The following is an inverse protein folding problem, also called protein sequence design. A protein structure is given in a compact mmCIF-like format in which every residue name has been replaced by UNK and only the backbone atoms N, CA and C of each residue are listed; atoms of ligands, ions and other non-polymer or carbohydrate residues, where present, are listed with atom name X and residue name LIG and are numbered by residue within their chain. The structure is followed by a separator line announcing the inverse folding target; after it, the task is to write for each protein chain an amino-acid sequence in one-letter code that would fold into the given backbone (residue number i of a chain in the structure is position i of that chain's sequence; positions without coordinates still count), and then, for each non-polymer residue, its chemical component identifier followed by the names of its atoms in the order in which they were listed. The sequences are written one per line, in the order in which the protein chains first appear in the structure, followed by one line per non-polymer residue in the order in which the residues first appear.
data_IF_845116619903
#
_entry.id   IF_845116619903
#
_cell.length_a   1.000
_cell.length_b   1.000
_cell.length_c   1.000
_cell.angle_alpha   90.00
_cell.angle_beta   90.00
_cell.angle_gamma   90.00
#
_symmetry.space_group_name_H-M   'P 1'
#
loop_
_entity.id
_entity.type
_entity.pdbx_description
1 polymer ?
#
# COMPACT_ATOMS: atom_id res chain seq x y z
N UNK A 1 23.98 11.76 5.26
CA UNK A 1 22.72 10.89 4.34
C UNK A 1 22.45 11.90 2.74
N UNK A 2 22.38 11.09 2.01
CA UNK A 2 22.52 12.15 0.43
C UNK A 2 20.63 12.34 -0.17
N UNK A 3 20.75 13.99 -0.36
CA UNK A 3 19.45 13.95 -0.21
C UNK A 3 18.63 12.97 -1.12
N UNK A 4 18.88 12.70 -2.25
CA UNK A 4 18.11 11.24 -3.04
C UNK A 4 18.17 10.12 -1.60
N UNK A 5 18.34 9.62 -0.42
CA UNK A 5 18.55 8.66 0.40
C UNK A 5 17.19 9.06 1.19
N UNK A 6 17.48 10.46 1.50
CA UNK A 6 15.99 10.94 2.53
C UNK A 6 14.54 10.81 1.69
N UNK A 7 14.96 11.21 -0.04
CA UNK A 7 13.46 11.00 -1.06
C UNK A 7 13.04 9.70 -0.75
N UNK A 8 13.85 8.45 -1.34
CA UNK A 8 13.72 7.24 -1.18
C UNK A 8 13.21 6.45 0.02
N UNK A 9 13.87 6.93 1.14
CA UNK A 9 13.32 6.66 2.35
C UNK A 9 11.91 6.72 3.11
N UNK A 10 11.41 8.35 3.10
CA UNK A 10 10.29 9.06 3.05
C UNK A 10 9.28 7.97 2.06
N UNK A 11 9.27 8.03 0.86
CA UNK A 11 8.52 6.84 -0.04
C UNK A 11 8.08 5.70 0.34
N UNK A 12 9.17 5.37 0.62
CA UNK A 12 9.18 3.58 1.45
C UNK A 12 8.56 3.50 2.52
N UNK A 13 8.66 4.69 3.63
CA UNK A 13 7.76 4.71 4.66
C UNK A 13 6.69 5.16 4.40
N UNK A 14 5.73 5.83 3.20
CA UNK A 14 4.54 6.15 3.23
C UNK A 14 4.25 4.72 2.32
N UNK A 15 4.96 4.13 1.82
CA UNK A 15 4.33 2.60 1.27
C UNK A 15 4.52 1.55 1.73
N UNK A 16 4.99 1.64 2.91
CA UNK A 16 4.60 0.95 4.20
C UNK A 16 3.34 1.54 5.15
N UNK A 17 3.23 2.59 5.48
CA UNK A 17 1.83 2.93 5.55
C UNK A 17 0.99 2.35 4.65
N UNK A 18 0.94 2.95 4.14
CA UNK A 18 -0.21 2.65 2.96
C UNK A 18 -0.73 0.78 2.79
N UNK A 19 0.23 0.00 3.26
CA UNK A 19 0.40 -1.56 3.07
C UNK A 19 -0.54 -1.32 4.40
N UNK A 20 -0.74 -1.06 5.29
CA UNK A 20 -1.05 -1.35 6.85
C UNK A 20 -2.36 -0.97 6.67
N UNK A 21 -2.54 0.13 5.57
CA UNK A 21 -4.54 1.20 5.80
C UNK A 21 -4.79 -0.45 5.04
N UNK A 22 -4.42 -0.36 3.08
CA UNK A 22 -5.11 -1.47 2.76
C UNK A 22 -5.06 -2.84 3.71
N UNK A 23 -4.09 -3.27 4.80
CA UNK A 23 -4.57 -4.79 5.51
C UNK A 23 -5.45 -4.54 6.06
N UNK A 24 -5.65 -3.38 6.89
CA UNK A 24 -6.80 -3.27 7.50
C UNK A 24 -8.15 -3.13 7.00
N UNK A 25 -8.19 -2.24 5.83
CA UNK A 25 -9.79 -2.61 4.73
C UNK A 25 -9.93 -3.58 4.09
N UNK A 26 -9.07 -4.67 3.94
CA UNK A 26 -9.23 -6.07 4.04
C UNK A 26 -10.07 -6.78 5.31
N UNK A 27 -8.95 -6.92 6.55
CA UNK A 27 -9.36 -7.16 7.74
C UNK A 27 -10.98 -7.09 8.22
N UNK A 28 -11.07 -5.50 7.86
CA UNK A 28 -12.54 -5.33 7.96
C UNK A 28 -13.67 -5.51 6.93
N UNK A 29 -13.21 -5.68 5.67
CA UNK A 29 -14.12 -5.80 4.73
C UNK A 29 -14.83 -7.67 4.91
N UNK A 30 -14.04 -8.34 5.64
CA UNK A 30 -14.22 -9.92 6.31
C UNK A 30 -15.40 -9.80 7.33
N UNK A 31 -15.99 -8.08 7.93
CA UNK A 31 -16.87 -7.85 9.00
C UNK A 31 -18.02 -7.67 7.63
N UNK A 32 -19.30 -7.95 7.91
CA UNK A 32 -20.57 -7.61 7.10
C UNK A 32 -21.26 -6.20 7.84
N UNK A 33 -20.68 -5.80 8.91
CA UNK A 33 -21.38 -5.23 10.05
C UNK A 33 -20.93 -3.68 9.83
N UNK A 34 -19.59 -4.12 9.51
CA UNK A 34 -18.88 -2.27 9.25
C UNK A 34 -19.76 -1.79 8.27
N UNK A 35 -19.69 -0.09 9.11
CA UNK A 35 -20.86 0.82 8.36
C UNK A 35 -19.46 2.09 7.65
N UNK A 36 -19.22 1.73 6.34
CA UNK A 36 -18.30 2.39 5.70
C UNK A 36 -18.34 3.89 5.64
N UNK A 37 -19.47 4.62 5.58
CA UNK A 37 -19.85 5.78 5.78
C UNK A 37 -19.97 6.28 6.55
N UNK A 38 -19.27 5.83 7.85
CA UNK A 38 -19.09 6.20 9.32
C UNK A 38 -18.13 6.57 9.73
N UNK A 39 -17.02 7.81 10.14
CA UNK A 39 -15.65 8.00 10.41
C UNK A 39 -15.55 6.71 11.73
N UNK A 40 -14.47 6.20 11.51
CA UNK A 40 -13.17 6.57 11.03
C UNK A 40 -13.08 5.43 9.32
N UNK A 41 -13.83 5.12 9.19
CA UNK A 41 -14.01 3.91 8.08
C UNK A 41 -14.32 4.23 6.90
N UNK A 42 -15.00 5.57 7.13
CA UNK A 42 -15.21 6.73 5.35
C UNK A 42 -13.93 6.97 5.36
N UNK A 43 -12.78 7.34 6.10
CA UNK A 43 -11.76 8.03 5.34
C UNK A 43 -10.42 6.85 5.37
N UNK A 44 -10.56 5.38 5.80
CA UNK A 44 -10.25 4.59 5.29
C UNK A 44 -10.69 4.18 3.85
N UNK A 45 -11.97 3.85 3.58
CA UNK A 45 -12.40 4.11 2.21
C UNK A 45 -12.07 5.09 1.34
N UNK A 46 -12.10 6.11 2.15
CA UNK A 46 -11.94 7.48 0.68
C UNK A 46 -10.34 7.06 0.14
N UNK A 47 -9.04 6.94 1.28
CA UNK A 47 -7.94 6.69 0.84
C UNK A 47 -7.53 5.52 -0.26
N UNK A 48 -8.60 4.41 0.14
CA UNK A 48 -8.37 2.86 -0.57
C UNK A 48 -9.14 2.56 -1.55
N UNK A 49 -10.17 3.10 -1.89
CA UNK A 49 -10.97 2.97 -2.46
C UNK A 49 -10.36 3.38 -4.65
N UNK A 50 -9.73 4.73 -4.36
CA UNK A 50 -9.25 4.52 -5.69
C UNK A 50 -8.05 3.97 -6.08
N UNK A 51 -7.53 3.23 -4.71
CA UNK A 51 -6.52 2.64 -5.60
C UNK A 51 -7.12 1.13 -5.75
N UNK A 52 -8.27 0.60 -4.71
CA UNK A 52 -8.83 -0.69 -5.20
C UNK A 52 -9.62 -0.52 -6.82
N UNK A 53 -10.25 0.55 -7.05
CA UNK A 53 -10.61 0.32 -8.21
C UNK A 53 -10.22 0.48 -8.99
N UNK A 54 -8.88 0.56 -8.98
CA UNK A 54 -8.59 0.33 -10.38
C UNK A 54 -8.29 -1.55 -10.60
N UNK A 55 -7.82 -1.87 -9.47
CA UNK A 55 -8.05 -3.47 -9.48
C UNK A 55 -9.43 -4.06 -9.27
N UNK A 56 -10.29 -3.52 -8.79
CA UNK A 56 -12.01 -4.06 -8.76
C UNK A 56 -12.20 -4.21 -10.27
N UNK A 57 -11.66 -3.02 -11.27
CA UNK A 57 -11.87 -3.48 -12.64
C UNK A 57 -11.45 -4.44 -13.48
N UNK A 58 -10.16 -5.29 -12.85
CA UNK A 58 -10.28 -6.73 -13.42
C UNK A 58 -10.73 -8.06 -12.41
N UNK A 59 -10.89 -7.68 -11.22
CA UNK A 59 -11.83 -8.87 -10.84
C UNK A 59 -12.58 -7.88 -10.10
N UNK A 60 -13.87 -8.68 -10.23
CA UNK A 60 -15.53 -8.34 -9.60
C UNK A 60 -15.08 -8.71 -7.86
N UNK A 61 -15.78 -7.64 -6.59
CA UNK A 61 -15.59 -8.61 -6.03
C UNK A 61 -17.09 -9.51 -6.03
N UNK A 62 -16.75 -10.68 -5.82
CA UNK A 62 -17.19 -12.44 -5.27
C UNK A 62 -17.76 -12.11 -3.62
N UNK A 63 -19.06 -12.57 -3.88
CA UNK A 63 -19.70 -12.39 -2.27
C UNK A 63 -19.19 -11.77 -1.29
N UNK A 64 -19.08 -10.18 -1.47
CA UNK A 64 -18.57 -9.27 -0.59
C UNK A 64 -17.39 -9.09 -0.08
N UNK A 65 -16.75 -10.15 -0.61
CA UNK A 65 -15.43 -10.27 -0.32
C UNK A 65 -14.47 -9.72 -1.48
N UNK A 66 -13.54 -8.87 -1.33
CA UNK A 66 -12.56 -7.77 -2.23
C UNK A 66 -11.37 -8.59 -2.46
N UNK A 67 -11.25 -9.73 -3.36
CA UNK A 67 -10.17 -10.42 -3.87
C UNK A 67 -9.73 -9.27 -4.51
N UNK A 68 -9.54 -8.15 -5.08
CA UNK A 68 -9.36 -7.63 -5.63
C UNK A 68 -8.18 -6.87 -4.56
N UNK A 69 -8.45 -6.74 -3.62
CA UNK A 69 -7.40 -6.05 -2.43
C UNK A 69 -6.19 -7.31 -2.03
N UNK A 70 -6.34 -8.55 -2.21
CA UNK A 70 -5.10 -9.26 -2.68
C UNK A 70 -4.24 -9.24 -3.69
N UNK A 71 -4.88 -8.64 -4.62
CA UNK A 71 -3.61 -8.83 -5.69
C UNK A 71 -3.10 -6.99 -5.84
N UNK A 72 -4.05 -6.42 -4.89
CA UNK A 72 -3.54 -4.76 -4.78
C UNK A 72 -2.47 -5.12 -3.64
N UNK A 73 -2.64 -5.76 -2.43
CA UNK A 73 -1.68 -6.00 -1.60
C UNK A 73 -0.17 -6.21 -1.89
N UNK A 74 -0.24 -7.34 -3.41
CA UNK A 74 0.74 -8.51 -3.52
C UNK A 74 1.15 -7.25 -4.27
N UNK A 75 1.06 -6.65 -5.68
CA UNK A 75 1.25 -5.34 -6.04
C UNK A 75 2.27 -4.63 -5.38
N UNK A 76 1.52 -4.07 -3.85
CA UNK A 76 2.02 -2.65 -3.10
C UNK A 76 3.53 -3.78 -2.36
N UNK A 77 3.51 -5.05 -2.49
CA UNK A 77 4.51 -5.74 -1.93
C UNK A 77 5.63 -5.70 -2.56
N UNK A 78 5.58 -6.31 -3.96
CA UNK A 78 6.54 -6.25 -5.33
C UNK A 78 6.92 -4.79 -5.26
N UNK A 79 6.29 -3.68 -5.20
CA UNK A 79 7.12 -2.29 -5.12
C UNK A 79 7.53 -1.98 -4.13
N UNK A 80 7.20 -2.06 -3.10
CA UNK A 80 8.03 -2.10 -1.53
C UNK A 80 9.10 -2.63 -1.65
N UNK A 81 9.19 -3.42 -1.99
CA UNK A 81 10.48 -5.06 -2.32
C UNK A 81 11.58 -4.18 -3.15
N UNK A 82 11.16 -3.88 -4.25
CA UNK A 82 11.99 -3.02 -5.52
C UNK A 82 12.11 -1.62 -4.95
N UNK A 83 11.44 -0.75 -4.09
CA UNK A 83 11.85 0.36 -3.44
C UNK A 83 13.29 0.11 -2.40
N UNK A 84 13.22 -0.73 -1.69
CA UNK A 84 13.88 -1.61 -0.61
C UNK A 84 15.21 -1.59 -1.58
N UNK A 85 15.21 -2.16 -2.72
CA UNK A 85 16.65 -2.97 -3.12
C UNK A 85 17.21 -1.47 -4.07
N UNK A 86 16.21 -0.83 -4.63
CA UNK A 86 17.18 0.43 -4.75
C UNK A 86 17.79 1.30 -3.70
N UNK A 87 17.00 1.11 -2.41
CA UNK A 87 17.70 2.10 -1.44
C UNK A 87 18.94 1.12 -1.09
N UNK A 88 18.99 -0.03 -1.03
CA UNK A 88 20.24 -0.54 -0.53
C UNK A 88 21.12 0.05 -1.33
N UNK A 89 21.02 -0.44 -2.63
CA UNK A 89 22.02 -0.32 -4.21
C UNK A 89 22.68 1.31 -4.06
N UNK A 90 21.61 2.39 -3.90
CA UNK A 90 21.95 3.77 -3.66
C UNK A 90 22.81 4.18 -1.88
N UNK A 91 22.15 3.29 -0.78
CA UNK A 91 22.84 3.42 -0.11
C UNK A 91 24.77 2.97 -0.14
N UNK A 92 25.05 1.61 -0.77
CA UNK A 92 26.31 1.29 -1.05
C UNK A 92 26.66 1.83 -2.05
N UNK A 93 26.18 2.48 -2.58
CA UNK A 93 27.24 3.38 -3.47
C UNK A 93 28.12 4.88 -2.80
N UNK A 94 27.27 5.20 -1.90
CA UNK A 94 27.51 6.34 -1.10
C UNK A 94 28.35 6.23 -0.18
N UNK A 95 28.59 4.84 0.19
CA UNK A 95 29.82 4.25 1.41
C UNK A 95 30.78 4.13 0.67
N UNK A 96 30.91 4.03 -0.89
CA UNK A 96 32.21 3.24 -2.11
C UNK A 96 32.63 4.94 -2.37
N UNK A 97 31.92 6.30 -2.15
CA UNK A 97 32.43 7.63 -3.03
C UNK A 97 32.83 8.46 -1.69
N UNK A 98 32.61 8.09 -0.42
CA UNK A 98 32.54 8.89 0.42
C UNK A 98 33.53 8.15 1.56
#
# INVERSE_FOLDING_TARGET
MNPLQLLISTISGFVGIYLVLLFIRILLSWFPNIDWLNPPFSILSQLTDPYLNIFRSFIPPLGGLDFSAILAILALQLLRSALMSVQVSAGMQSSLFG
#
